data_IF_092957114164
#
_entry.id   IF_092957114164
#
_cell.length_a   1.000
_cell.length_b   1.000
_cell.length_c   1.000
_cell.angle_alpha   90.00
_cell.angle_beta   90.00
_cell.angle_gamma   90.00
#
_symmetry.space_group_name_H-M   'P 1'
#
loop_
_entity.id
_entity.type
_entity.pdbx_description
1 polymer ?
#
# COMPACT_ATOMS: atom_id res chain seq x y z
N UNK A 1 17.64 4.48 13.57
CA UNK A 1 17.71 3.81 12.60
C UNK A 1 18.20 3.63 11.53
N UNK A 2 18.55 2.70 10.78
CA UNK A 2 19.96 2.86 9.19
C UNK A 2 18.88 3.11 8.13
N UNK A 3 18.92 3.27 7.09
CA UNK A 3 18.76 3.93 6.27
C UNK A 3 20.01 3.37 4.51
N UNK A 4 19.66 1.94 4.15
CA UNK A 4 21.21 1.62 3.63
C UNK A 4 21.72 1.36 4.97
N UNK A 5 23.14 1.37 4.06
CA UNK A 5 24.30 1.50 5.11
C UNK A 5 24.45 2.83 5.66
N UNK A 6 23.37 3.81 6.02
CA UNK A 6 23.93 5.10 7.08
C UNK A 6 22.95 5.30 8.21
N UNK A 7 23.06 5.81 8.92
CA UNK A 7 21.89 6.26 9.79
C UNK A 7 21.24 7.88 9.21
N UNK A 8 19.64 7.31 9.06
CA UNK A 8 18.86 8.34 8.49
C UNK A 8 18.95 9.43 9.14
N UNK A 9 18.93 10.53 7.61
CA UNK A 9 18.99 11.47 7.85
C UNK A 9 17.65 12.50 7.31
N UNK A 10 17.69 13.91 7.93
CA UNK A 10 16.27 14.84 7.84
C UNK A 10 15.70 14.84 5.86
N UNK A 11 16.71 14.85 5.04
CA UNK A 11 16.71 14.94 3.73
C UNK A 11 16.27 13.45 3.34
N UNK A 12 16.27 12.34 4.26
CA UNK A 12 15.34 11.27 3.55
C UNK A 12 14.01 10.64 3.73
N UNK A 13 13.47 12.02 3.94
CA UNK A 13 12.08 11.98 4.05
C UNK A 13 11.78 12.21 2.25
N UNK A 14 12.31 12.28 1.75
CA UNK A 14 12.07 12.84 0.35
C UNK A 14 11.89 11.81 -0.27
N UNK A 15 12.62 10.60 0.15
CA UNK A 15 12.45 9.01 -0.45
C UNK A 15 11.96 7.92 0.46
N UNK A 16 11.36 8.74 1.03
CA UNK A 16 10.27 7.96 2.37
C UNK A 16 8.87 8.24 1.49
N UNK A 17 7.83 6.97 1.54
CA UNK A 17 6.64 7.58 1.29
C UNK A 17 5.78 6.65 2.68
N UNK A 18 5.24 7.29 3.59
CA UNK A 18 3.87 6.96 4.61
C UNK A 18 2.98 7.03 4.23
N UNK A 19 1.72 6.06 4.42
CA UNK A 19 0.36 5.90 4.00
C UNK A 19 -0.25 5.13 5.65
N UNK A 20 -0.73 6.72 6.44
CA UNK A 20 -1.17 6.63 7.67
C UNK A 20 -2.78 5.60 7.45
N UNK A 21 -3.29 4.85 8.23
CA UNK A 21 -4.62 4.03 8.23
C UNK A 21 -5.42 5.60 8.62
N UNK A 22 -5.23 6.47 9.47
CA UNK A 22 -6.03 7.47 9.32
C UNK A 22 -5.84 8.72 8.27
N UNK A 23 -6.75 9.15 8.11
CA UNK A 23 -6.23 10.32 6.85
C UNK A 23 -6.17 11.34 6.70
N UNK A 24 -5.09 11.62 6.34
CA UNK A 24 -4.19 13.10 6.29
C UNK A 24 -4.73 14.45 5.13
N UNK A 25 -5.98 13.86 5.42
CA UNK A 25 -6.53 14.69 3.72
C UNK A 25 -7.24 15.76 4.21
N UNK A 26 -7.34 16.79 3.57
CA UNK A 26 -7.81 18.40 4.20
C UNK A 26 -8.98 18.02 3.50
N UNK A 27 -10.24 18.29 4.34
CA UNK A 27 -11.79 18.22 3.68
C UNK A 27 -12.13 19.16 3.09
N UNK A 28 -11.80 20.48 3.29
CA UNK A 28 -12.41 21.66 2.12
C UNK A 28 -11.37 22.42 0.72
N UNK A 29 -10.45 20.96 0.72
CA UNK A 29 -9.16 21.26 -0.49
C UNK A 29 -9.74 20.39 -1.52
N UNK A 30 -9.57 21.03 -2.77
CA UNK A 30 -9.24 20.02 -3.82
C UNK A 30 -9.08 18.57 -4.33
N UNK A 31 -9.39 18.16 -4.26
CA UNK A 31 -8.68 16.70 -4.90
C UNK A 31 -7.00 16.71 -5.67
N UNK A 32 -7.38 17.26 -6.36
CA UNK A 32 -5.83 18.10 -7.56
C UNK A 32 -5.11 18.68 -6.59
N UNK A 33 -5.88 20.13 -6.20
CA UNK A 33 -5.36 20.99 -5.51
C UNK A 33 -3.88 20.53 -4.51
N UNK A 34 -4.69 19.31 -3.32
CA UNK A 34 -4.06 18.75 -2.58
C UNK A 34 -3.30 17.91 -2.75
N UNK A 35 -3.19 17.13 -3.81
CA UNK A 35 -2.55 16.00 -4.28
C UNK A 35 -1.33 16.70 -4.98
N UNK A 36 -1.65 17.41 -5.93
CA UNK A 36 -0.40 18.90 -6.13
C UNK A 36 0.77 19.19 -4.92
N UNK A 37 -0.05 19.96 -4.27
CA UNK A 37 0.13 20.42 -2.89
C UNK A 37 1.35 19.37 -2.11
N UNK A 38 0.53 18.20 -2.11
CA UNK A 38 1.42 17.08 -1.09
C UNK A 38 2.75 16.33 -1.92
N UNK A 39 2.57 16.51 -3.70
CA UNK A 39 3.66 15.89 -4.50
C UNK A 39 4.92 17.25 -4.14
N UNK A 40 4.64 18.30 -4.37
CA UNK A 40 5.00 19.41 -4.26
C UNK A 40 6.06 19.49 -2.48
N UNK A 41 5.88 19.16 -1.32
CA UNK A 41 6.52 18.91 -0.45
C UNK A 41 7.33 17.87 -0.64
N UNK A 42 7.25 16.84 -1.59
CA UNK A 42 7.92 15.77 -1.79
C UNK A 42 9.00 16.19 -2.46
N UNK A 43 9.38 17.08 -3.08
CA UNK A 43 10.19 17.73 -4.06
C UNK A 43 9.98 18.33 -5.38
N UNK A 44 8.67 17.29 -5.76
CA UNK A 44 8.22 17.92 -7.36
C UNK A 44 7.95 18.79 -7.95
N UNK A 45 8.50 19.24 -8.39
CA UNK A 45 7.65 20.57 -9.09
C UNK A 45 6.63 20.15 -9.69
N UNK A 46 5.90 21.74 -10.04
CA UNK A 46 4.44 22.00 -10.10
C UNK A 46 4.16 21.00 -11.02
N UNK A 47 4.37 21.24 -12.22
CA UNK A 47 4.12 20.80 -13.66
C UNK A 47 4.72 19.07 -13.49
N UNK A 48 5.72 18.46 -13.16
CA UNK A 48 6.10 17.22 -13.15
C UNK A 48 5.09 16.34 -11.80
N UNK A 49 4.51 17.14 -10.66
CA UNK A 49 3.52 16.49 -10.02
C UNK A 49 2.11 16.43 -10.93
N UNK A 50 1.52 17.34 -11.77
CA UNK A 50 0.59 17.76 -12.54
C UNK A 50 0.44 16.73 -13.43
N UNK A 51 1.46 16.23 -14.34
CA UNK A 51 1.56 15.07 -15.15
C UNK A 51 1.56 13.71 -14.61
N UNK A 52 2.39 13.26 -13.47
CA UNK A 52 2.30 12.12 -13.06
C UNK A 52 0.94 12.17 -12.54
N UNK A 53 0.43 12.80 -11.58
CA UNK A 53 -1.17 12.37 -10.99
C UNK A 53 -2.48 12.40 -12.61
N UNK A 54 -2.00 12.89 -13.31
CA UNK A 54 -3.30 12.98 -14.57
C UNK A 54 -3.18 11.33 -14.47
N UNK A 55 -1.49 10.81 -14.88
CA UNK A 55 -1.54 9.68 -15.12
C UNK A 55 -2.19 8.55 -14.22
N UNK A 56 -1.71 8.64 -13.08
CA UNK A 56 -2.13 7.94 -11.50
C UNK A 56 -3.41 8.25 -11.87
N UNK A 57 -4.43 9.11 -11.88
CA UNK A 57 -5.99 9.59 -11.93
C UNK A 57 -6.12 8.75 -12.91
N UNK A 58 -5.87 8.80 -14.11
CA UNK A 58 -6.41 7.63 -15.28
C UNK A 58 -6.57 6.47 -15.03
N UNK A 59 -5.07 5.51 -14.44
CA UNK A 59 -4.70 4.52 -13.63
C UNK A 59 -5.82 3.71 -12.78
N UNK A 60 -5.96 4.91 -12.07
CA UNK A 60 -7.53 4.48 -11.02
C UNK A 60 -8.42 4.62 -11.57
N UNK A 61 -9.06 5.49 -12.39
CA UNK A 61 -9.88 5.92 -12.81
C UNK A 61 -11.39 7.03 -12.26
N UNK A 62 -10.16 7.53 -12.03
CA UNK A 62 -10.58 8.88 -10.92
C UNK A 62 -10.32 10.28 -11.28
N UNK A 63 -10.65 10.64 -13.00
CA UNK A 63 -9.93 11.68 -13.49
C UNK A 63 -10.59 12.96 -12.96
N UNK A 64 -12.47 12.43 -13.06
CA UNK A 64 -13.32 13.38 -12.66
C UNK A 64 -13.54 13.32 -11.09
N UNK A 65 -12.10 13.29 -10.53
CA UNK A 65 -12.19 13.99 -8.63
C UNK A 65 -11.33 15.35 -8.81
N UNK A 66 -10.72 15.42 -10.35
CA UNK A 66 -9.73 16.33 -9.71
C UNK A 66 -10.44 17.61 -8.93
N UNK A 67 -11.64 18.18 -9.55
CA UNK A 67 -12.20 19.19 -8.98
C UNK A 67 -12.97 19.16 -7.83
N UNK A 68 -13.32 17.60 -7.23
CA UNK A 68 -14.16 17.97 -6.45
C UNK A 68 -13.00 17.85 -4.91
N UNK A 69 -14.07 18.60 -3.88
CA UNK A 69 -13.75 18.41 -2.26
C UNK A 69 -13.65 17.29 -1.80
N UNK A 70 -12.46 16.81 -1.05
CA UNK A 70 -11.89 16.00 -0.39
C UNK A 70 -13.14 15.50 0.80
N UNK A 71 -14.16 16.34 1.08
CA UNK A 71 -15.41 15.85 1.94
C UNK A 71 -16.16 15.68 1.01
N UNK A 72 -16.27 15.27 -0.45
CA UNK A 72 -17.17 14.91 -0.78
C UNK A 72 -17.02 13.00 -1.51
N UNK A 73 -15.72 12.81 -0.85
CA UNK A 73 -15.36 11.36 -1.18
C UNK A 73 -15.84 10.75 -0.58
N UNK A 74 -15.78 9.20 -1.16
CA UNK A 74 -16.45 7.99 0.21
C UNK A 74 -14.61 7.71 1.25
N UNK A 75 -14.91 6.47 1.65
CA UNK A 75 -13.42 6.42 2.66
C UNK A 75 -12.64 5.86 1.90
N UNK A 76 -13.13 4.72 0.31
CA UNK A 76 -12.23 4.25 0.06
C UNK A 76 -11.70 4.98 -1.16
N UNK A 77 -12.31 6.10 -2.13
CA UNK A 77 -12.11 7.15 -2.39
C UNK A 77 -11.38 7.97 -2.16
N UNK A 78 -11.35 8.36 -0.78
CA UNK A 78 -10.11 9.06 0.03
C UNK A 78 -8.85 8.11 -0.30
N UNK A 79 -9.15 7.00 0.58
CA UNK A 79 -7.52 6.07 0.11
C UNK A 79 -6.94 5.88 -1.05
N UNK A 80 -7.47 6.11 -2.31
CA UNK A 80 -7.05 5.74 -3.33
C UNK A 80 -6.14 7.65 -3.72
N UNK A 81 -6.58 8.42 -3.46
CA UNK A 81 -6.01 9.52 -3.76
C UNK A 81 -4.95 9.36 -2.53
N UNK A 82 -5.02 9.14 -1.36
CA UNK A 82 -4.04 9.19 -0.25
C UNK A 82 -2.86 8.44 -0.79
N UNK A 83 -3.08 7.10 -1.06
CA UNK A 83 -2.37 6.00 -2.05
C UNK A 83 -1.65 6.76 -2.84
N UNK A 84 -1.93 7.62 -3.73
CA UNK A 84 -1.57 8.03 -5.35
C UNK A 84 -0.75 9.06 -4.56
N UNK A 85 -0.76 10.19 -4.12
CA UNK A 85 0.45 10.72 -3.13
C UNK A 85 1.45 10.32 -2.25
N UNK A 86 1.40 9.57 -2.23
CA UNK A 86 2.18 8.80 -1.34
C UNK A 86 3.09 8.09 -1.71
N UNK A 87 3.24 7.64 -3.12
CA UNK A 87 3.75 7.10 -4.35
C UNK A 87 4.09 7.77 -4.94
N UNK A 88 3.48 9.01 -5.60
CA UNK A 88 3.86 9.69 -6.51
C UNK A 88 5.49 10.65 -6.70
N UNK A 89 6.10 10.78 -5.80
CA UNK A 89 7.64 10.78 -6.18
C UNK A 89 8.54 9.93 -5.88
N UNK A 90 8.43 8.78 -6.24
CA UNK A 90 8.85 7.36 -6.13
C UNK A 90 9.83 7.18 -5.31
N UNK A 91 9.10 6.96 -4.23
CA UNK A 91 9.95 6.77 -2.84
C UNK A 91 10.78 4.84 -2.89
N UNK A 92 11.88 5.10 -2.47
CA UNK A 92 12.94 4.11 -2.32
C UNK A 92 12.04 3.24 -0.98
N UNK A 93 11.44 3.77 0.19
CA UNK A 93 10.60 3.32 1.20
C UNK A 93 9.49 3.47 1.27
N UNK A 94 8.58 2.53 1.00
CA UNK A 94 6.85 2.81 1.41
C UNK A 94 6.63 2.46 2.58
N UNK A 95 5.83 2.98 3.21
CA UNK A 95 5.59 2.56 4.93
C UNK A 95 3.95 2.62 4.87
N UNK A 96 3.14 1.15 4.41
CA UNK A 96 1.56 1.55 4.55
C UNK A 96 1.64 0.62 5.98
N UNK A 97 0.10 1.32 6.37
CA UNK A 97 -0.71 0.93 7.68
C UNK A 97 -1.91 0.96 7.01
N UNK A 98 -2.35 -0.46 7.37
CA UNK A 98 -3.66 -0.40 6.92
C UNK A 98 -3.82 -0.23 5.79
N UNK A 99 -2.92 -0.63 4.21
CA UNK A 99 -3.30 -0.23 3.28
C UNK A 99 -4.60 -0.19 2.48
N UNK A 100 -5.33 -1.71 2.58
CA UNK A 100 -6.21 -2.18 2.16
C UNK A 100 -7.71 -1.94 2.73
N UNK A 101 -7.67 -1.15 4.02
CA UNK A 101 -8.66 -0.79 4.78
C UNK A 101 -9.85 0.00 4.28
N UNK A 102 -11.18 -0.07 4.18
CA UNK A 102 -11.79 0.70 3.48
C UNK A 102 -12.26 0.29 1.91
N UNK A 103 -11.47 -0.23 1.22
CA UNK A 103 -11.91 -0.87 0.14
C UNK A 103 -12.55 -1.74 -0.11
N UNK A 104 -12.99 -2.10 -1.17
CA UNK A 104 -14.19 -3.28 -1.77
C UNK A 104 -13.06 -4.30 -2.30
N UNK A 105 -13.19 -5.58 -2.25
CA UNK A 105 -12.41 -6.51 -2.77
C UNK A 105 -11.37 -6.23 -4.74
N UNK A 106 -12.34 -5.39 -5.32
CA UNK A 106 -11.65 -5.12 -6.84
C UNK A 106 -10.65 -4.12 -6.55
N UNK A 107 -10.92 -3.06 -5.87
CA UNK A 107 -9.94 -2.05 -5.34
C UNK A 107 -9.12 -2.36 -5.09
N UNK A 108 -8.76 -3.11 -3.24
CA UNK A 108 -8.16 -3.86 -2.91
C UNK A 108 -7.11 -4.98 -4.30
N UNK A 109 -7.72 -5.48 -5.09
CA UNK A 109 -6.67 -6.51 -5.59
C UNK A 109 -6.21 -5.24 -6.57
N UNK A 110 -6.71 -3.89 -7.22
CA UNK A 110 -5.87 -3.21 -7.81
C UNK A 110 -4.24 -2.32 -7.09
N UNK A 111 -5.21 -2.05 -5.95
CA UNK A 111 -3.85 -1.89 -5.03
C UNK A 111 -2.93 -2.94 -4.52
N UNK A 112 -3.05 -4.18 -4.21
CA UNK A 112 -1.77 -4.99 -4.27
C UNK A 112 -1.07 -5.06 -5.74
N UNK A 113 -1.58 -4.95 -6.81
CA UNK A 113 -1.01 -5.00 -7.99
C UNK A 113 -0.13 -3.62 -7.77
N UNK A 114 -0.30 -2.86 -7.70
CA UNK A 114 0.47 -1.51 -7.44
C UNK A 114 1.44 -1.80 -6.23
N UNK A 115 1.31 -2.39 -5.49
CA UNK A 115 2.39 -2.67 -4.56
C UNK A 115 3.26 -3.66 -5.26
N UNK A 116 2.90 -4.30 -5.43
CA UNK A 116 3.74 -5.41 -6.39
C UNK A 116 4.62 -4.76 -7.61
N UNK A 117 4.08 -4.04 -8.24
CA UNK A 117 4.72 -3.32 -9.47
C UNK A 117 5.65 -2.47 -8.38
N UNK A 118 5.73 -1.86 -7.84
CA UNK A 118 6.45 -0.78 -6.69
C UNK A 118 7.84 -1.56 -6.34
N UNK A 119 7.41 -2.33 -5.58
CA UNK A 119 8.54 -3.70 -5.37
C UNK A 119 9.25 -3.90 -6.66
N UNK A 120 8.71 -4.53 -7.61
CA UNK A 120 9.32 -5.19 -8.83
C UNK A 120 10.32 -4.02 -9.33
N UNK A 121 9.56 -2.75 -9.04
CA UNK A 121 11.06 -1.58 -9.27
C UNK A 121 11.92 -1.09 -8.36
N UNK A 122 12.15 -2.31 -7.45
CA UNK A 122 13.46 -1.66 -6.70
C UNK A 122 12.68 -1.02 -5.14
N UNK A 123 11.48 -0.86 -4.68
CA UNK A 123 10.81 -0.44 -3.78
C UNK A 123 11.12 -0.89 -2.84
N UNK A 124 11.80 -0.77 -1.14
CA UNK A 124 11.24 -1.30 -0.35
C UNK A 124 9.77 -1.28 0.75
N UNK A 125 9.40 -2.27 0.97
CA UNK A 125 7.90 -1.95 1.09
C UNK A 125 8.09 -2.13 3.20
N UNK A 126 6.85 -2.03 3.72
CA UNK A 126 6.78 -2.26 4.89
C UNK A 126 5.03 -2.05 5.11
N UNK A 127 4.80 -3.11 5.70
CA UNK A 127 2.95 -2.96 5.82
C UNK A 127 2.51 -3.08 7.40
N UNK A 128 1.71 -2.96 7.89
CA UNK A 128 1.24 -3.56 8.73
C UNK A 128 -0.51 -3.89 8.60
N UNK A 129 -0.80 -5.14 8.97
CA UNK A 129 -2.16 -5.65 8.66
C UNK A 129 -2.41 -6.76 9.32
N UNK A 130 -3.71 -7.08 9.73
CA UNK A 130 -4.60 -7.57 10.42
C UNK A 130 -4.88 -8.79 9.26
N UNK A 131 -4.82 -8.88 8.35
CA UNK A 131 -5.23 -9.50 7.47
C UNK A 131 -4.14 -10.46 6.46
N UNK A 132 -4.35 -11.82 7.20
CA UNK A 132 -3.43 -12.37 7.19
C UNK A 132 -3.24 -13.10 5.24
N UNK A 133 -4.54 -13.30 4.72
CA UNK A 133 -4.66 -13.67 3.29
C UNK A 133 -3.32 -12.56 2.70
N UNK A 134 -3.62 -11.46 2.58
CA UNK A 134 -3.01 -10.11 2.08
C UNK A 134 -1.32 -9.95 2.26
N UNK A 135 -1.61 -10.63 3.47
CA UNK A 135 0.76 -11.40 3.70
C UNK A 135 0.94 -12.01 3.13
N UNK A 136 0.17 -12.91 2.76
CA UNK A 136 0.45 -14.67 1.79
C UNK A 136 0.87 -14.50 0.56
N UNK A 137 -0.15 -12.96 0.38
CA UNK A 137 -0.11 -12.64 -1.20
C UNK A 137 1.18 -11.79 -1.57
N UNK A 138 1.83 -11.21 -0.63
CA UNK A 138 2.17 -9.93 -1.23
C UNK A 138 3.66 -9.94 -0.17
N UNK A 139 4.16 -10.51 0.59
CA UNK A 139 4.73 -10.32 1.77
C UNK A 139 6.05 -12.02 1.58
N UNK A 140 7.20 -10.80 1.64
CA UNK A 140 7.99 -12.14 1.15
C UNK A 140 8.72 -12.71 2.61
N UNK A 141 8.36 -11.39 3.80
CA UNK A 141 8.88 -11.33 5.35
C UNK A 141 7.70 -10.89 6.29
N UNK A 142 7.61 -11.69 7.25
CA UNK A 142 6.59 -11.05 8.26
C UNK A 142 7.48 -10.88 9.68
N UNK A 143 6.68 -10.16 10.64
CA UNK A 143 6.95 -10.09 11.64
C UNK A 143 5.86 -10.18 12.43
N UNK A 144 5.53 -11.02 13.29
CA UNK A 144 4.35 -11.09 14.17
C UNK A 144 4.31 -10.45 15.72
N UNK A 145 3.44 -9.36 15.59
CA UNK A 145 3.21 -8.95 17.47
C UNK A 145 2.40 -9.24 17.87
N UNK A 146 2.54 -9.39 19.30
CA UNK A 146 1.38 -9.86 20.08
C UNK A 146 2.40 -9.30 21.39
N UNK A 147 1.30 -8.54 22.04
CA UNK A 147 1.50 -7.84 23.60
C UNK A 147 2.81 -7.20 23.63
N UNK A 148 3.32 -6.32 22.79
CA UNK A 148 4.61 -5.81 22.53
C UNK A 148 6.01 -6.50 22.13
N UNK A 149 5.40 -8.21 22.11
CA UNK A 149 6.44 -9.14 21.94
C UNK A 149 6.75 -9.50 20.50
N UNK A 150 7.44 -9.82 19.78
CA UNK A 150 7.89 -10.54 18.88
C UNK A 150 7.76 -11.88 18.64
N UNK A 151 6.53 -12.40 18.49
CA UNK A 151 6.51 -13.96 18.77
C UNK A 151 6.69 -15.02 17.62
N UNK A 152 7.20 -14.29 16.10
CA UNK A 152 7.37 -15.03 15.07
C UNK A 152 8.07 -13.82 14.15
N UNK A 153 9.14 -13.71 13.41
CA UNK A 153 9.39 -13.73 12.30
C UNK A 153 10.05 -14.51 11.52
N UNK A 154 10.53 -14.37 10.03
CA UNK A 154 11.11 -15.17 9.26
C UNK A 154 10.20 -14.89 7.99
N UNK A 155 10.72 -15.46 7.02
CA UNK A 155 10.00 -15.66 5.05
C UNK A 155 8.79 -16.25 5.27
N UNK A 156 7.96 -15.76 5.19
CA UNK A 156 6.23 -16.74 4.73
C UNK A 156 6.45 -17.56 4.45
N UNK A 157 7.18 -18.22 3.43
CA UNK A 157 7.13 -19.70 2.55
C UNK A 157 7.83 -20.53 3.90
N UNK A 158 8.83 -20.40 4.53
CA UNK A 158 9.55 -20.61 5.83
C UNK A 158 8.24 -21.00 6.98
N UNK A 159 7.91 -19.88 7.04
CA UNK A 159 6.95 -19.81 8.19
C UNK A 159 5.65 -21.05 7.99
N UNK A 160 5.02 -20.78 6.74
CA UNK A 160 3.88 -21.56 6.44
C UNK A 160 4.21 -23.43 6.53
N UNK A 161 5.35 -23.50 5.95
CA UNK A 161 5.94 -24.82 5.93
C UNK A 161 6.35 -25.75 7.79
N UNK A 162 6.64 -24.76 8.53
CA UNK A 162 6.51 -24.65 9.70
C UNK A 162 5.91 -24.62 10.65
N UNK A 163 4.33 -24.39 10.27
CA UNK A 163 3.61 -23.67 10.53
C UNK A 163 2.11 -24.81 10.06
N UNK A 164 2.24 -25.14 9.07
CA UNK A 164 1.34 -25.26 8.30
C UNK A 164 0.69 -26.57 8.32
N UNK A 165 -0.64 -26.88 8.46
CA UNK A 165 -1.64 -28.18 8.42
C UNK A 165 -1.36 -29.00 7.25
N UNK A 166 -1.25 -30.54 7.39
CA UNK A 166 -0.60 -30.73 6.38
C UNK A 166 -2.03 -31.42 5.92
N UNK A 167 -3.04 -30.76 5.83
CA UNK A 167 -4.39 -30.29 5.17
C UNK A 167 -4.42 -30.10 3.84
N UNK A 168 -4.75 -30.67 2.69
CA UNK A 168 -5.18 -30.48 1.91
C UNK A 168 -6.59 -30.49 1.39
N UNK A 169 -6.75 -29.14 0.41
CA UNK A 169 -8.45 -29.37 -0.27
C UNK A 169 -8.19 -29.88 -1.32
N UNK A 170 -8.44 -31.28 -1.85
CA UNK A 170 -8.28 -31.62 -3.22
C UNK A 170 -9.75 -31.32 -3.89
N UNK A 171 -10.45 -30.37 -4.95
CA UNK A 171 -11.40 -30.26 -5.79
C UNK A 171 -11.59 -31.70 -6.89
N UNK A 172 -12.30 -32.38 -6.63
CA UNK A 172 -12.65 -33.12 -7.70
C UNK A 172 -13.76 -33.10 -8.42
N UNK A 173 -13.78 -33.71 -9.62
CA UNK A 173 -15.16 -33.93 -10.52
C UNK A 173 -15.51 -35.29 -10.75
N UNK A 174 -16.20 -35.47 -9.97
CA UNK A 174 -16.73 -37.21 -9.97
C UNK A 174 -17.82 -37.61 -8.54
N UNK A 175 -18.45 -38.56 -9.10
CA UNK A 175 -18.87 -39.37 -8.19
C UNK A 175 -18.36 -39.77 -7.02
N UNK A 176 -19.02 -39.23 -5.15
CA UNK A 176 -18.21 -39.31 -4.00
C UNK A 176 -17.80 -41.16 -4.06
N UNK A 177 -17.03 -41.71 -4.26
CA UNK A 177 -16.44 -42.52 -3.57
C UNK A 177 -15.28 -42.27 -2.45
N UNK A 178 -15.77 -43.44 -1.42
CA UNK A 178 -14.82 -43.40 -0.13
C UNK A 178 -13.28 -43.63 -0.21
N UNK A 179 -12.84 -42.60 0.22
CA UNK A 179 -10.86 -43.00 0.36
C UNK A 179 -10.99 -43.75 1.28
#
# INVERSE_FOLDING_TARGET
>A
VLFGDREIAPDDIYRIGYLPEERGLYKKMKVGEQAVFFARLKGLSRREAVVRLKQWFVRFGIQEWWDKKVEELSKGMAQKVQFIVTILHEPELLIFDEPFSGFDPINANLLKDEILALRDKGATIIFSTHNMSSVEEICDHITLINKSRNILSGEVDEIRRRHGSNIFEVAYRGEEQTL
#
